data_IF_171367175916
#
_entry.id   IF_171367175916
#
_cell.length_a   1.000
_cell.length_b   1.000
_cell.length_c   1.000
_cell.angle_alpha   90.00
_cell.angle_beta   90.00
_cell.angle_gamma   90.00
#
_symmetry.space_group_name_H-M   'P 1'
#
loop_
_entity.id
_entity.type
_entity.pdbx_description
1 polymer ?
#
# COMPACT_ATOMS: atom_id res chain seq x y z
N UNK A 1 18.70 10.89 3.65
CA UNK A 1 17.46 11.46 2.58
C UNK A 1 16.26 10.18 2.67
N UNK A 2 14.93 11.07 2.69
CA UNK A 2 13.98 10.73 2.98
C UNK A 2 13.37 9.78 1.78
N UNK A 3 12.91 8.21 1.80
CA UNK A 3 12.65 8.27 0.27
C UNK A 3 10.92 8.38 0.66
N UNK A 4 10.14 8.83 -0.76
CA UNK A 4 9.02 9.52 -0.90
C UNK A 4 8.17 8.60 -1.99
N UNK A 5 7.06 7.91 -0.81
CA UNK A 5 6.25 7.44 -1.98
C UNK A 5 5.16 7.28 -2.13
N UNK A 6 4.31 7.54 -3.05
CA UNK A 6 2.92 8.48 -3.21
C UNK A 6 2.60 6.80 -2.92
N UNK A 7 0.96 6.83 -2.42
CA UNK A 7 0.30 5.96 -2.42
C UNK A 7 -0.73 6.29 -2.71
N UNK A 8 -1.58 5.47 -3.48
CA UNK A 8 -2.99 6.01 -4.19
C UNK A 8 -3.97 5.12 -3.15
N UNK A 9 -4.70 5.48 -2.76
CA UNK A 9 -5.47 4.50 -1.36
C UNK A 9 -6.94 4.73 -2.37
N UNK A 10 -7.44 4.01 -2.71
CA UNK A 10 -9.06 2.99 -3.05
C UNK A 10 -10.39 3.71 -1.92
N UNK A 11 -11.51 4.13 -2.55
CA UNK A 11 -12.51 4.60 -2.09
C UNK A 11 -12.62 4.15 -0.20
N UNK A 12 -12.62 2.92 -0.53
CA UNK A 12 -13.19 1.92 0.36
C UNK A 12 -12.42 2.17 1.86
N UNK A 13 -10.74 2.96 1.84
CA UNK A 13 -9.82 2.99 2.96
C UNK A 13 -9.34 4.31 3.13
N UNK A 14 -10.33 4.98 2.41
CA UNK A 14 -10.02 6.77 2.47
C UNK A 14 -11.02 6.88 3.93
N UNK A 15 -11.39 6.66 4.67
CA UNK A 15 -11.59 6.87 6.09
C UNK A 15 -10.84 6.64 6.70
N UNK A 16 -9.70 5.51 6.80
CA UNK A 16 -8.31 5.73 7.88
C UNK A 16 -7.70 6.77 6.99
N UNK A 17 -7.38 7.62 6.24
CA UNK A 17 -6.84 8.70 5.41
C UNK A 17 -7.29 9.89 5.39
N UNK A 18 -8.00 10.00 6.47
CA UNK A 18 -8.94 11.58 6.22
C UNK A 18 -9.57 11.82 4.76
N UNK A 19 -10.02 10.67 3.97
CA UNK A 19 -10.47 11.15 2.87
C UNK A 19 -9.51 11.55 1.55
N UNK A 20 -8.10 11.15 1.91
CA UNK A 20 -7.40 12.03 0.73
C UNK A 20 -6.84 10.77 0.12
N UNK A 21 -7.62 10.84 -0.93
CA UNK A 21 -7.04 9.67 -2.13
C UNK A 21 -5.47 9.54 -2.17
N UNK A 22 -4.57 10.41 -2.14
CA UNK A 22 -2.94 10.48 -1.92
C UNK A 22 -2.61 10.54 -1.33
N UNK A 23 -1.33 9.80 -0.62
CA UNK A 23 -0.88 9.87 0.50
C UNK A 23 0.20 9.62 0.31
N UNK A 24 1.54 10.25 0.97
CA UNK A 24 2.99 10.01 1.26
C UNK A 24 3.42 9.28 2.02
N UNK A 25 4.36 8.38 1.84
CA UNK A 25 4.88 7.26 2.77
C UNK A 25 6.68 6.99 2.51
N UNK A 26 7.12 6.50 3.53
CA UNK A 26 8.52 6.25 3.39
C UNK A 26 8.85 4.96 3.54
N UNK A 27 9.53 4.48 2.67
CA UNK A 27 10.18 2.61 2.63
C UNK A 27 10.90 2.25 1.83
N UNK A 28 12.13 1.28 1.90
CA UNK A 28 12.70 0.69 0.78
C UNK A 28 11.92 -0.49 0.27
N UNK A 29 10.60 -1.38 1.07
CA UNK A 29 9.90 -1.90 0.57
C UNK A 29 8.73 -2.09 0.87
N UNK A 30 7.77 -2.50 0.23
CA UNK A 30 6.16 -2.29 0.43
C UNK A 30 5.88 -2.73 1.75
N UNK A 31 6.92 -3.63 2.73
CA UNK A 31 6.52 -4.13 4.17
C UNK A 31 6.83 -2.17 4.51
N UNK A 32 7.67 -2.00 4.55
CA UNK A 32 8.20 -0.89 4.96
C UNK A 32 7.04 0.22 5.02
N UNK A 33 6.77 0.97 3.52
CA UNK A 33 5.95 1.35 3.31
C UNK A 33 4.28 1.44 4.17
N UNK A 34 4.06 0.29 4.03
CA UNK A 34 2.63 -0.12 4.55
C UNK A 34 2.87 -0.29 6.46
N UNK A 35 4.24 -0.47 6.84
CA UNK A 35 4.30 -0.04 8.17
C UNK A 35 4.58 1.43 8.57
N UNK A 36 4.74 2.49 7.60
CA UNK A 36 5.23 3.67 7.64
C UNK A 36 3.37 4.53 7.65
N UNK A 37 2.27 3.85 6.74
CA UNK A 37 1.36 4.13 6.79
C UNK A 37 0.25 3.87 7.74
N UNK A 38 0.92 2.93 8.38
CA UNK A 38 -0.14 2.56 9.79
C UNK A 38 0.21 3.62 11.02
N UNK A 39 1.63 4.33 10.75
CA UNK A 39 2.03 5.13 11.75
C UNK A 39 1.15 6.54 11.76
N UNK A 40 1.46 6.88 10.40
CA UNK A 40 0.37 8.26 9.69
C UNK A 40 -1.11 8.54 10.05
N UNK A 41 -1.56 6.67 9.58
CA UNK A 41 -3.11 6.18 9.96
C UNK A 41 -3.38 5.05 10.11
N UNK A 42 -3.41 4.95 11.80
CA UNK A 42 -3.48 3.56 12.79
C UNK A 42 -4.55 2.88 12.01
N UNK A 43 -4.45 1.54 12.56
CA UNK A 43 -5.50 0.52 11.05
C UNK A 43 -5.54 0.25 9.69
N UNK A 44 -4.40 1.25 9.08
CA UNK A 44 -5.16 0.53 7.70
C UNK A 44 -3.49 -0.29 7.30
N UNK A 45 -3.05 -0.98 8.36
CA UNK A 45 -2.42 -2.01 7.88
C UNK A 45 -3.29 -3.77 8.15
N UNK A 46 -4.12 -3.23 8.98
CA UNK A 46 -4.91 -4.21 9.00
C UNK A 46 -5.79 -4.41 8.09
N UNK A 47 -6.10 -3.64 7.00
CA UNK A 47 -7.08 -3.51 5.78
C UNK A 47 -6.12 -4.23 5.19
N UNK A 48 -4.99 -3.72 4.91
CA UNK A 48 -3.70 -4.52 3.69
C UNK A 48 -3.49 -5.66 4.27
N UNK A 49 -3.41 -6.36 5.62
CA UNK A 49 -2.82 -7.48 5.71
C UNK A 49 -3.77 -8.50 6.33
N UNK A 50 -3.09 -9.56 6.78
CA UNK A 50 -3.54 -10.82 7.44
C UNK A 50 -2.78 -11.47 7.62
N UNK A 51 -2.42 -11.76 8.75
CA UNK A 51 -1.33 -13.19 8.92
C UNK A 51 0.01 -12.50 8.60
N UNK A 52 0.54 -11.72 8.54
CA UNK A 52 1.81 -11.08 7.70
C UNK A 52 1.47 -10.96 6.65
N UNK A 53 0.56 -11.69 5.69
CA UNK A 53 0.61 -11.38 4.41
C UNK A 53 -0.12 -10.17 3.63
N UNK A 54 -0.45 -10.02 2.57
CA UNK A 54 -1.25 -9.64 1.99
C UNK A 54 -2.85 -9.86 2.10
N UNK A 55 -3.72 -9.12 2.22
CA UNK A 55 -5.27 -9.66 2.19
C UNK A 55 -5.31 -10.22 0.24
N UNK A 56 -6.07 -11.24 0.24
CA UNK A 56 -6.79 -11.77 -0.69
C UNK A 56 -7.05 -10.98 -2.08
N UNK A 57 -8.12 -9.95 -1.09
CA UNK A 57 -8.80 -9.12 -1.69
C UNK A 57 -8.30 -8.07 -1.87
N UNK A 58 -7.33 -7.59 -2.08
CA UNK A 58 -6.24 -6.59 -1.93
C UNK A 58 -5.15 -6.93 -3.36
N UNK A 59 -5.03 -5.52 -3.67
CA UNK A 59 -4.58 -5.65 -4.74
C UNK A 59 -2.94 -4.61 -4.64
N UNK A 60 -2.07 -4.83 -4.80
CA UNK A 60 -1.09 -3.54 -5.05
C UNK A 60 -0.37 -3.53 -6.25
N UNK A 61 -0.12 -2.29 -6.43
CA UNK A 61 0.65 -1.94 -7.93
C UNK A 61 2.04 -1.04 -7.05
N UNK A 62 3.30 -1.64 -7.92
CA UNK A 62 4.16 -0.56 -7.82
C UNK A 62 4.51 0.11 -9.21
N UNK A 63 4.24 1.22 -9.50
CA UNK A 63 4.57 1.81 -10.40
C UNK A 63 3.74 0.51 -12.25
N UNK A 64 2.83 0.42 -11.59
CA UNK A 64 1.45 -0.41 -12.33
C UNK A 64 1.90 -1.74 -12.72
N UNK A 65 2.84 -2.24 -11.65
CA UNK A 65 3.52 -3.80 -11.49
C UNK A 65 2.87 -4.60 -10.25
N UNK A 66 2.37 -5.32 -10.67
CA UNK A 66 1.23 -6.21 -9.61
C UNK A 66 2.98 -6.32 -8.80
N UNK A 67 2.67 -6.81 -7.58
CA UNK A 67 3.76 -6.64 -6.31
C UNK A 67 3.83 -8.51 -5.90
N UNK A 68 3.08 -9.18 -6.25
CA UNK A 68 2.87 -10.22 -6.27
C UNK A 68 4.04 -10.45 -7.33
N UNK A 69 4.63 -10.25 -8.50
CA UNK A 69 5.45 -10.28 -9.13
C UNK A 69 6.94 -9.78 -8.93
N UNK A 70 6.96 -9.03 -7.94
CA UNK A 70 7.63 -8.13 -8.04
C UNK A 70 8.30 -8.20 -5.98
N UNK A 71 7.75 -9.81 -6.01
CA UNK A 71 8.55 -9.88 -4.30
C UNK A 71 7.47 -9.76 -2.86
N UNK A 72 6.43 -9.55 -3.56
CA UNK A 72 5.54 -9.54 -2.42
C UNK A 72 5.81 -8.04 -1.24
N UNK A 73 5.73 -8.04 -0.05
CA UNK A 73 5.85 -7.59 0.96
C UNK A 73 7.34 -6.99 0.85
N UNK A 74 8.12 -7.84 0.08
CA UNK A 74 9.93 -7.69 -0.24
C UNK A 74 10.21 -6.87 -1.36
N UNK A 75 8.42 -6.49 -1.94
CA UNK A 75 9.09 -5.66 -3.32
C UNK A 75 9.86 -4.36 -3.25
N UNK A 76 10.89 -4.00 -3.44
CA UNK A 76 11.64 -2.86 -3.37
C UNK A 76 11.01 -1.79 -4.02
N UNK A 77 11.20 -0.81 -3.16
CA UNK A 77 10.48 0.57 -3.92
C UNK A 77 11.61 1.96 -3.66
N UNK A 78 11.62 2.77 -4.41
CA UNK A 78 12.64 3.36 -4.15
C UNK A 78 11.87 4.68 -4.41
N UNK A 79 12.60 6.10 -4.04
CA UNK A 79 12.33 7.54 -3.96
C UNK A 79 11.74 7.79 -5.30
N UNK A 80 10.18 8.23 -5.41
CA UNK A 80 9.29 8.67 -6.72
C UNK A 80 8.20 7.36 -7.33
N UNK A 81 8.30 6.04 -6.47
CA UNK A 81 8.23 5.34 -6.58
C UNK A 81 6.52 5.22 -6.62
N UNK A 82 5.20 5.02 -7.29
CA UNK A 82 4.05 5.47 -6.92
C UNK A 82 3.54 3.69 -6.43
N UNK A 83 2.59 3.86 -5.54
CA UNK A 83 2.05 2.36 -5.16
C UNK A 83 0.75 2.60 -5.25
N UNK A 84 -0.20 2.03 -6.16
CA UNK A 84 -1.47 1.75 -6.13
C UNK A 84 -1.95 0.35 -5.32
N UNK A 85 -3.12 1.11 -4.81
CA UNK A 85 -4.35 -0.05 -3.97
C UNK A 85 -5.33 0.01 -4.52
N UNK A 86 -5.58 -1.44 -4.51
CA UNK A 86 -6.83 -1.77 -5.37
C UNK A 86 -7.77 -2.89 -4.67
N UNK A 87 -8.57 -2.54 -4.26
CA UNK A 87 -9.85 -4.08 -3.95
C UNK A 87 -9.58 -4.57 -5.00
N UNK A 88 -9.47 -5.87 -4.61
CA UNK A 88 -10.31 -7.42 -5.77
C UNK A 88 -11.87 -7.15 -5.72
N UNK A 89 -12.64 -6.91 -6.85
CA UNK A 89 -13.71 -7.42 -6.24
C UNK A 89 -13.92 -8.67 -6.62
N UNK A 90 -14.32 -9.68 -5.84
CA UNK A 90 -14.61 -10.83 -5.93
C UNK A 90 -16.03 -10.89 -6.43
N UNK A 91 -16.08 -11.94 -8.01
CA UNK A 91 -17.52 -12.29 -8.23
C UNK A 91 -17.82 -11.14 -9.20
N UNK A 92 -16.96 -9.90 -9.19
CA UNK A 92 -17.61 -9.86 -10.08
C UNK A 92 -17.83 -7.76 -9.32
#
# INVERSE_FOLDING_TARGET
MTTAIEVRIPTILRPFTKDQKVVAASGETLSAVIADLDVQYPGISERLLENGALRRFINLYVNDEDVRFLGGLEAPVKNGDSITILPAVAGG
#
